data_IF_507113212904
#
_entry.id   IF_507113212904
#
_cell.length_a   1.000
_cell.length_b   1.000
_cell.length_c   1.000
_cell.angle_alpha   90.00
_cell.angle_beta   90.00
_cell.angle_gamma   90.00
#
_symmetry.space_group_name_H-M   'P 1'
#
loop_
_entity.id
_entity.type
_entity.pdbx_description
1 polymer ?
#
# COMPACT_ATOMS: atom_id res chain seq x y z
N UNK A 1 -0.45 -3.92 -6.34
CA UNK A 1 -2.43 -3.63 -6.55
C UNK A 1 -2.98 -4.57 -7.36
N UNK A 2 -3.66 -5.40 -6.80
CA UNK A 2 -4.52 -6.36 -6.97
C UNK A 2 -5.78 -6.26 -7.39
N UNK A 3 -6.61 -7.25 -8.54
CA UNK A 3 -7.86 -6.90 -9.00
C UNK A 3 -8.67 -8.74 -8.97
N UNK A 4 -9.76 -8.76 -8.67
CA UNK A 4 -10.68 -9.62 -8.90
C UNK A 4 -10.35 -10.92 -7.64
N UNK A 5 -9.78 -10.97 -6.67
CA UNK A 5 -10.13 -11.61 -5.40
C UNK A 5 -11.22 -12.19 -5.57
N UNK A 6 -12.40 -12.11 -5.96
CA UNK A 6 -13.87 -12.49 -6.18
C UNK A 6 -14.42 -12.63 -7.43
N UNK A 7 -14.35 -13.79 -7.85
CA UNK A 7 -14.45 -14.18 -9.46
C UNK A 7 -15.62 -13.22 -9.97
N UNK A 8 -16.66 -13.14 -9.51
CA UNK A 8 -18.01 -12.20 -9.69
C UNK A 8 -17.45 -10.81 -10.05
N UNK A 9 -16.26 -10.39 -9.44
CA UNK A 9 -16.21 -8.57 -9.28
C UNK A 9 -15.23 -8.08 -10.62
N UNK A 10 -15.32 -8.52 -11.55
CA UNK A 10 -14.70 -8.47 -12.88
C UNK A 10 -14.09 -6.57 -12.93
N UNK A 11 -14.32 -5.97 -12.39
CA UNK A 11 -13.91 -4.68 -12.72
C UNK A 11 -12.30 -4.27 -12.23
N UNK A 12 -12.27 -4.68 -10.91
CA UNK A 12 -10.74 -4.59 -10.75
C UNK A 12 -9.84 -5.22 -11.50
N UNK A 13 -10.05 -6.19 -12.37
CA UNK A 13 -9.67 -7.03 -13.26
C UNK A 13 -8.97 -6.29 -14.28
N UNK A 14 -9.82 -5.56 -15.27
CA UNK A 14 -10.19 -4.34 -16.05
C UNK A 14 -9.84 -2.73 -15.74
N UNK A 15 -9.70 -3.31 -14.73
CA UNK A 15 -9.08 -1.53 -14.40
C UNK A 15 -7.34 -2.01 -14.21
N UNK A 16 -6.81 -2.70 -13.40
CA UNK A 16 -5.39 -3.27 -13.68
C UNK A 16 -4.98 -3.73 -14.51
N UNK A 17 -5.58 -4.53 -15.58
CA UNK A 17 -4.81 -4.89 -17.15
C UNK A 17 -5.11 -3.35 -17.64
N UNK A 18 -5.94 -2.82 -17.87
CA UNK A 18 -6.23 -0.81 -18.14
C UNK A 18 -5.22 -0.29 -17.73
N UNK A 19 -4.29 0.23 -16.83
CA UNK A 19 -3.78 0.59 -16.46
C UNK A 19 -2.49 0.11 -16.73
N UNK A 20 -2.29 -1.32 -16.30
CA UNK A 20 -0.31 -1.86 -17.09
C UNK A 20 -0.91 -1.31 -18.33
N UNK A 21 -1.61 -1.65 -19.27
CA UNK A 21 -1.43 -1.15 -20.58
C UNK A 21 -1.08 0.36 -20.97
N UNK A 22 -2.01 1.10 -20.30
CA UNK A 22 -1.73 2.89 -20.46
C UNK A 22 -0.46 3.06 -19.69
N UNK A 23 0.39 2.34 -18.73
CA UNK A 23 1.08 2.92 -18.23
C UNK A 23 2.70 3.31 -19.36
N UNK A 24 2.50 1.74 -19.84
CA UNK A 24 3.60 1.24 -20.68
C UNK A 24 3.79 2.07 -22.11
N UNK A 25 2.36 2.69 -22.51
CA UNK A 25 2.12 3.61 -23.41
C UNK A 25 2.55 4.77 -23.15
N UNK A 26 2.71 5.32 -21.44
CA UNK A 26 2.81 6.73 -21.41
C UNK A 26 4.36 7.05 -20.98
N UNK A 27 4.99 6.13 -20.46
CA UNK A 27 6.30 5.88 -20.48
C UNK A 27 6.96 5.63 -22.17
N UNK A 28 6.22 5.47 -22.96
CA UNK A 28 7.03 5.30 -24.22
C UNK A 28 7.05 6.38 -25.09
N UNK A 29 5.53 7.02 -24.56
CA UNK A 29 5.60 8.62 -25.23
C UNK A 29 5.97 9.58 -24.53
N UNK A 30 6.36 9.35 -23.15
CA UNK A 30 6.86 10.12 -22.55
C UNK A 30 5.87 11.53 -22.42
N UNK A 31 4.58 11.82 -22.62
CA UNK A 31 3.65 12.24 -22.53
C UNK A 31 2.36 12.47 -21.36
N UNK A 32 3.07 11.79 -20.24
CA UNK A 32 2.53 12.18 -19.06
C UNK A 32 3.26 12.22 -17.75
N UNK A 33 3.48 13.39 -17.24
CA UNK A 33 4.22 13.81 -16.34
C UNK A 33 3.82 12.68 -15.05
N UNK A 34 2.54 12.26 -14.77
CA UNK A 34 2.28 11.81 -13.42
C UNK A 34 2.35 10.10 -13.75
N UNK A 35 2.07 9.80 -14.95
CA UNK A 35 2.55 8.50 -15.27
C UNK A 35 3.91 7.98 -14.81
N UNK A 36 4.86 8.80 -15.96
CA UNK A 36 6.53 9.07 -16.35
C UNK A 36 7.48 9.17 -14.95
N UNK A 37 6.98 10.32 -13.81
CA UNK A 37 7.40 10.32 -12.77
C UNK A 37 7.38 9.17 -11.92
N UNK A 38 5.79 8.72 -11.36
CA UNK A 38 5.79 7.66 -11.01
C UNK A 38 6.48 6.08 -10.95
N UNK A 39 6.70 5.66 -12.18
CA UNK A 39 7.25 4.70 -13.18
C UNK A 39 8.89 4.85 -12.87
N UNK A 40 9.57 6.21 -12.68
CA UNK A 40 10.61 6.06 -12.05
C UNK A 40 11.11 6.18 -10.45
N UNK A 41 9.87 6.70 -10.43
CA UNK A 41 10.09 6.84 -8.36
C UNK A 41 9.67 5.82 -7.92
N UNK A 42 8.89 4.75 -8.66
CA UNK A 42 8.62 3.46 -7.68
C UNK A 42 8.22 2.63 -8.45
N UNK A 43 8.59 1.14 -7.77
CA UNK A 43 8.28 -0.34 -8.77
C UNK A 43 6.90 -0.43 -8.08
N UNK A 44 6.18 -0.78 -9.59
CA UNK A 44 4.61 -0.99 -9.80
C UNK A 44 4.41 -2.36 -9.83
N UNK A 45 3.63 -3.28 -8.52
CA UNK A 45 3.22 -4.69 -9.28
C UNK A 45 1.81 -5.41 -9.42
N UNK A 46 1.01 -5.57 -10.57
CA UNK A 46 -0.16 -5.54 -10.98
C UNK A 46 -0.31 -6.65 -10.84
N UNK A 47 -1.48 -7.14 -10.29
CA UNK A 47 -1.84 -8.15 -10.44
C UNK A 47 -3.37 -8.49 -11.09
N UNK A 48 -3.64 -8.41 -12.07
CA UNK A 48 -5.16 -8.29 -12.57
C UNK A 48 -5.93 -9.42 -12.06
N UNK A 49 -5.63 -10.35 -11.87
CA UNK A 49 -6.71 -11.49 -11.34
C UNK A 49 -6.15 -12.29 -10.44
N UNK A 50 -6.55 -12.23 -9.21
CA UNK A 50 -6.06 -13.23 -8.08
C UNK A 50 -7.08 -14.90 -7.95
N UNK A 51 -8.38 -14.61 -8.79
CA UNK A 51 -9.17 -15.47 -8.81
C UNK A 51 -9.90 -15.85 -10.23
N UNK A 52 -8.74 -16.45 -10.67
CA UNK A 52 -9.20 -16.31 -12.21
C UNK A 52 -10.36 -17.64 -12.07
N UNK A 53 -10.53 -18.64 -11.57
CA UNK A 53 -10.92 -19.58 -11.74
C UNK A 53 -12.60 -19.42 -11.48
N UNK A 54 -12.48 -18.14 -10.39
CA UNK A 54 -14.34 -17.78 -9.91
C UNK A 54 -14.75 -17.16 -11.16
N UNK A 55 -13.77 -15.71 -11.82
CA UNK A 55 -14.20 -15.21 -12.57
C UNK A 55 -14.52 -16.01 -14.54
N UNK A 56 -13.47 -16.83 -14.02
CA UNK A 56 -14.41 -17.98 -15.65
C UNK A 56 -15.82 -18.59 -15.45
N UNK A 57 -16.12 -18.74 -14.15
CA UNK A 57 -17.16 -19.08 -13.28
C UNK A 57 -18.64 -18.22 -13.33
N UNK A 58 -18.21 -17.45 -13.28
CA UNK A 58 -19.12 -16.14 -13.13
C UNK A 58 -19.21 -16.21 -11.50
N UNK A 59 -18.31 -16.38 -10.27
CA UNK A 59 -18.86 -16.74 -9.60
C UNK A 59 -17.78 -15.90 -8.22
N UNK A 60 -18.34 -16.05 -7.01
CA UNK A 60 -17.45 -15.29 -6.08
C UNK A 60 -16.05 -16.30 -5.49
N UNK A 61 -16.64 -17.69 -4.98
CA UNK A 61 -15.03 -18.06 -4.86
C UNK A 61 -14.45 -18.63 -5.59
N UNK A 62 -13.33 -19.35 -5.20
CA UNK A 62 -12.41 -19.67 -5.86
C UNK A 62 -12.74 -21.12 -6.83
N UNK A 63 -11.60 -22.11 -7.06
CA UNK A 63 -12.46 -23.75 -7.74
C UNK A 63 -12.84 -24.52 -6.70
N UNK A 64 -12.37 -24.51 -5.75
CA UNK A 64 -13.42 -25.03 -4.63
C UNK A 64 -14.29 -24.20 -3.71
N UNK A 65 -14.83 -23.00 -3.93
CA UNK A 65 -15.66 -22.39 -3.35
C UNK A 65 -15.71 -21.77 -2.40
N UNK A 66 -14.51 -21.60 -1.91
CA UNK A 66 -13.85 -20.61 -0.94
C UNK A 66 -13.71 -19.68 -1.38
N UNK A 67 -14.43 -18.44 -0.21
CA UNK A 67 -14.31 -17.54 -0.34
C UNK A 67 -12.92 -16.71 -0.13
N UNK A 68 -11.74 -15.97 -0.88
CA UNK A 68 -10.59 -15.73 -1.06
C UNK A 68 -10.30 -14.11 0.10
N UNK A 69 -10.77 -13.71 -0.34
CA UNK A 69 -10.81 -12.87 1.08
C UNK A 69 -11.58 -13.07 2.53
N UNK A 70 -11.46 -14.19 3.33
CA UNK A 70 -11.65 -14.45 4.03
C UNK A 70 -10.86 -16.21 4.46
N UNK A 71 -9.90 -16.02 3.76
CA UNK A 71 -8.95 -17.33 3.79
C UNK A 71 -7.77 -16.77 3.97
N UNK A 72 -7.25 -16.07 4.44
CA UNK A 72 -5.96 -15.29 4.81
C UNK A 72 -5.70 -15.39 6.82
N UNK A 73 -4.41 -15.43 7.25
CA UNK A 73 -4.53 -15.73 8.71
C UNK A 73 -5.12 -14.50 8.85
N UNK A 74 -6.06 -15.06 9.93
CA UNK A 74 -6.73 -13.11 10.48
C UNK A 74 -5.51 -13.27 12.34
N UNK A 75 -5.66 -11.76 12.38
CA UNK A 75 -4.68 -11.27 13.67
C UNK A 75 -4.81 -11.68 14.81
N UNK A 76 -6.52 -11.89 14.64
CA UNK A 76 -7.39 -11.77 15.95
C UNK A 76 -7.82 -12.93 16.55
N UNK A 77 -8.11 -14.14 15.10
CA UNK A 77 -8.70 -15.55 15.35
C UNK A 77 -7.80 -16.57 15.28
N UNK A 78 -6.57 -16.38 14.54
CA UNK A 78 -5.83 -17.53 14.47
C UNK A 78 -4.66 -17.78 15.66
N UNK A 79 -5.24 -17.94 16.56
CA UNK A 79 -4.10 -18.68 17.38
C UNK A 79 -3.61 -19.56 17.81
N UNK A 80 -2.54 -20.26 18.05
CA UNK A 80 -2.17 -21.33 18.19
C UNK A 80 -3.03 -22.23 19.53
N UNK A 81 -3.97 -22.58 19.58
CA UNK A 81 -4.35 -23.42 20.54
C UNK A 81 -5.08 -22.46 22.42
N UNK A 82 -4.32 -21.48 22.38
CA UNK A 82 -5.06 -21.02 23.49
C UNK A 82 -6.07 -19.87 23.78
N UNK A 83 -7.43 -20.48 23.69
CA UNK A 83 -8.32 -19.59 24.01
C UNK A 83 -8.42 -18.56 23.38
N UNK A 84 -9.31 -18.44 22.60
CA UNK A 84 -10.15 -17.09 22.37
C UNK A 84 -10.55 -16.38 23.86
N UNK A 85 -10.46 -17.19 24.24
CA UNK A 85 -10.60 -16.23 26.22
C UNK A 85 -9.81 -15.65 26.21
N UNK A 86 -8.31 -15.59 26.13
CA UNK A 86 -7.38 -14.72 26.75
C UNK A 86 -7.70 -13.67 26.70
N UNK A 87 -7.60 -13.42 24.85
CA UNK A 87 -7.52 -12.07 24.23
C UNK A 87 -8.52 -11.26 25.04
N UNK A 88 -9.38 -11.33 25.58
CA UNK A 88 -10.35 -10.45 26.61
C UNK A 88 -9.86 -9.52 27.22
N UNK A 89 -8.51 -9.76 28.13
CA UNK A 89 -8.45 -9.44 29.33
C UNK A 89 -7.00 -8.33 29.54
N UNK A 90 -5.93 -8.06 28.29
CA UNK A 90 -4.41 -7.63 28.51
C UNK A 90 -4.35 -6.70 27.08
N UNK A 91 -4.11 -5.31 27.49
CA UNK A 91 -3.64 -4.07 26.72
C UNK A 91 -2.72 -4.73 25.88
N UNK A 92 -1.66 -5.80 25.63
CA UNK A 92 -0.62 -6.56 25.19
C UNK A 92 -0.23 -7.13 24.35
N UNK A 93 -1.85 -7.29 23.42
CA UNK A 93 -1.88 -8.40 22.29
C UNK A 93 -0.65 -8.68 21.55
N UNK A 94 0.12 -9.55 21.40
CA UNK A 94 1.00 -9.99 20.38
C UNK A 94 0.20 -10.44 19.18
N UNK A 95 -0.01 -9.48 18.36
CA UNK A 95 -0.08 -9.47 16.95
C UNK A 95 0.90 -10.70 16.40
N UNK A 96 1.06 -11.97 16.13
CA UNK A 96 1.93 -12.89 16.00
C UNK A 96 1.67 -13.05 14.43
N UNK A 97 2.97 -12.55 13.73
CA UNK A 97 3.50 -12.48 12.08
C UNK A 97 2.68 -14.13 12.26
N UNK A 98 1.47 -14.07 11.61
CA UNK A 98 1.30 -15.90 11.09
C UNK A 98 2.26 -15.93 9.81
N UNK A 99 2.88 -15.18 9.38
CA UNK A 99 4.43 -15.95 8.65
C UNK A 99 4.45 -16.99 8.21
N UNK A 100 3.83 -17.49 7.28
CA UNK A 100 3.69 -19.03 7.42
C UNK A 100 3.01 -20.02 7.59
N UNK A 101 1.43 -19.76 7.98
CA UNK A 101 0.59 -20.42 8.41
C UNK A 101 -0.58 -20.62 6.89
N UNK A 102 0.22 -21.11 6.05
CA UNK A 102 -0.41 -21.88 4.89
C UNK A 102 -0.87 -23.03 4.68
N UNK A 103 -1.13 -23.68 5.62
CA UNK A 103 -1.67 -25.04 5.90
C UNK A 103 -3.07 -24.93 6.00
N UNK A 104 -3.80 -25.58 4.86
CA UNK A 104 -5.34 -25.75 4.67
C UNK A 104 -5.74 -24.14 4.02
N UNK A 105 -4.83 -23.47 3.80
CA UNK A 105 -5.05 -22.61 2.67
C UNK A 105 -5.36 -22.77 1.61
N UNK A 106 -6.31 -21.56 0.44
CA UNK A 106 -6.21 -22.27 -0.49
C UNK A 106 -4.83 -21.47 -1.70
N UNK A 107 -4.72 -22.17 -2.40
CA UNK A 107 -3.56 -21.99 -3.29
C UNK A 107 -3.35 -20.37 -4.00
N UNK A 108 -4.28 -19.99 -4.41
CA UNK A 108 -4.31 -18.47 -4.55
C UNK A 108 -3.85 -17.57 -3.18
N UNK A 109 -4.50 -17.85 -1.80
CA UNK A 109 -4.65 -17.31 -1.18
C UNK A 109 -2.45 -17.09 -0.56
N UNK A 110 -2.16 -18.53 -0.68
CA UNK A 110 -0.87 -18.74 -0.77
C UNK A 110 0.23 -18.00 -1.19
N UNK A 111 -0.41 -18.19 -2.85
CA UNK A 111 0.42 -17.37 -3.82
C UNK A 111 0.62 -15.77 -3.62
N UNK A 112 -0.69 -15.06 -2.86
CA UNK A 112 -0.37 -13.79 -2.36
C UNK A 112 0.53 -13.66 -1.46
N UNK A 113 0.09 -14.34 -0.38
CA UNK A 113 1.24 -14.48 0.81
C UNK A 113 2.56 -14.45 0.42
N UNK A 114 2.42 -15.70 -0.22
CA UNK A 114 4.23 -15.68 -1.27
C UNK A 114 4.59 -14.06 -1.60
N UNK A 115 4.01 -13.61 -2.65
CA UNK A 115 4.08 -12.91 -3.41
C UNK A 115 4.63 -11.56 -2.57
N UNK A 116 3.69 -10.95 -1.02
CA UNK A 116 3.73 -9.76 -0.46
C UNK A 116 5.03 -10.35 0.34
N UNK A 117 5.35 -11.57 0.55
CA UNK A 117 6.79 -11.59 1.51
C UNK A 117 8.21 -11.30 0.51
N UNK A 118 7.85 -11.75 -0.77
CA UNK A 118 9.03 -12.12 -1.32
C UNK A 118 9.03 -10.30 -1.99
N UNK A 119 8.23 -9.77 -2.03
CA UNK A 119 7.97 -8.39 -2.72
C UNK A 119 7.29 -7.56 -1.99
N UNK A 120 7.56 -7.16 -1.01
CA UNK A 120 7.24 -6.22 0.47
C UNK A 120 7.13 -4.99 0.13
N UNK A 121 5.65 -4.35 -0.32
CA UNK A 121 5.06 -3.34 -0.69
C UNK A 121 4.90 -2.49 0.20
N UNK A 122 5.10 -1.27 -0.25
CA UNK A 122 4.83 0.09 0.80
C UNK A 122 3.49 0.56 0.98
N UNK A 123 2.57 0.48 -0.02
CA UNK A 123 1.57 0.62 0.13
C UNK A 123 0.33 -0.52 -0.99
N UNK A 124 -0.32 -0.84 -1.10
CA UNK A 124 -1.21 -2.12 -2.11
C UNK A 124 -2.80 -1.49 -1.77
N UNK A 125 -3.38 -1.85 -3.06
CA UNK A 125 -4.81 -2.04 -3.05
C UNK A 125 -5.39 -3.19 -3.56
N UNK A 126 -6.57 -3.54 -3.22
CA UNK A 126 -7.29 -4.67 -3.57
C UNK A 126 -8.65 -3.99 -4.25
N UNK A 127 -9.06 -4.30 -5.89
CA UNK A 127 -10.11 -4.30 -6.26
C UNK A 127 -11.47 -4.99 -5.83
N UNK A 128 -12.42 -4.27 -5.56
CA UNK A 128 -13.54 -5.02 -4.95
C UNK A 128 -14.74 -4.38 -5.79
N UNK A 129 -16.37 -5.22 -5.88
CA UNK A 129 -17.26 -4.38 -5.92
C UNK A 129 -18.45 -5.03 -4.96
N UNK A 130 -19.63 -4.09 -5.25
CA UNK A 130 -20.84 -3.83 -4.56
C UNK A 130 -21.16 -2.51 -3.80
N UNK A 131 -20.42 -2.12 -3.85
CA UNK A 131 -20.27 -0.63 -3.23
C UNK A 131 -19.01 0.09 -4.23
N UNK A 132 -19.40 1.96 -3.33
CA UNK A 132 -18.03 2.67 -4.25
C UNK A 132 -17.75 3.23 -2.65
N UNK A 133 -16.89 2.64 -2.50
CA UNK A 133 -15.78 3.40 -1.33
C UNK A 133 -14.37 2.80 -1.66
N UNK A 134 -13.38 3.64 -0.48
CA UNK A 134 -12.41 3.48 0.09
C UNK A 134 -12.13 3.45 1.63
N UNK A 135 -12.19 1.17 1.28
CA UNK A 135 -11.99 1.02 2.39
C UNK A 135 -10.58 0.49 3.51
N UNK A 136 -10.51 0.95 4.67
CA UNK A 136 -9.23 0.61 5.15
C UNK A 136 -9.09 0.40 6.52
N UNK A 137 -8.02 -0.64 7.44
CA UNK A 137 -7.57 -1.22 8.46
C UNK A 137 -8.11 -0.47 9.22
N UNK A 138 -9.09 -1.20 10.84
CA UNK A 138 -8.95 -2.53 10.55
C UNK A 138 -10.47 -3.28 10.06
N UNK A 139 -10.28 -4.37 9.36
CA UNK A 139 -11.31 -4.98 8.70
C UNK A 139 -12.01 -5.94 10.01
N UNK A 140 -11.17 -6.36 11.09
CA UNK A 140 -11.85 -6.73 12.06
C UNK A 140 -11.71 -6.22 13.61
N UNK A 141 -12.15 -6.52 14.63
CA UNK A 141 -12.40 -6.24 16.03
C UNK A 141 -10.96 -6.85 16.89
N UNK A 142 -10.68 -6.62 17.71
CA UNK A 142 -9.66 -7.38 18.44
C UNK A 142 -10.81 -8.45 19.58
N UNK A 143 -11.55 -7.89 19.80
CA UNK A 143 -12.64 -8.59 20.60
C UNK A 143 -13.12 -9.95 19.67
N UNK A 144 -12.67 -10.54 18.42
CA UNK A 144 -13.12 -11.09 17.53
C UNK A 144 -14.97 -10.99 17.07
N UNK A 145 -15.98 -9.39 17.50
CA UNK A 145 -17.42 -9.67 17.44
C UNK A 145 -17.27 -9.43 15.90
N UNK A 146 -17.86 -9.96 15.16
CA UNK A 146 -19.21 -10.38 14.24
C UNK A 146 -20.17 -9.62 13.74
N UNK A 147 -21.41 -8.91 14.92
CA UNK A 147 -22.23 -8.32 14.84
C UNK A 147 -22.73 -7.13 14.35
N UNK A 148 -21.44 -6.35 15.05
CA UNK A 148 -22.16 -5.33 15.40
C UNK A 148 -20.32 -4.28 14.88
N UNK A 149 -21.26 -3.35 13.73
CA UNK A 149 -20.33 -2.37 13.25
C UNK A 149 -19.93 -1.51 14.08
N UNK A 150 -18.46 -1.45 14.22
CA UNK A 150 -17.92 0.12 14.99
C UNK A 150 -16.94 0.24 14.96
N UNK A 151 -15.93 1.27 14.80
CA UNK A 151 -14.74 1.78 14.62
C UNK A 151 -13.36 0.74 15.49
N UNK A 152 -13.07 0.24 14.59
CA UNK A 152 -11.91 -0.26 14.61
C UNK A 152 -10.15 0.23 14.42
N UNK A 153 -9.20 1.16 15.25
CA UNK A 153 -8.69 1.84 14.90
C UNK A 153 -7.43 1.15 14.79
N UNK A 154 -6.68 1.37 14.10
CA UNK A 154 -5.20 0.65 13.81
C UNK A 154 -3.89 1.67 14.25
N UNK A 155 -2.84 1.06 14.19
CA UNK A 155 -1.79 2.09 15.17
C UNK A 155 -1.27 3.10 13.70
N UNK A 156 -1.61 2.66 12.72
CA UNK A 156 -1.03 3.61 11.24
C UNK A 156 -2.65 4.01 10.87
N UNK A 157 -3.83 4.43 11.37
CA UNK A 157 -5.02 4.75 11.28
C UNK A 157 -4.94 6.20 10.58
N UNK A 158 -4.21 7.28 11.11
CA UNK A 158 -4.14 8.76 10.17
C UNK A 158 -3.76 8.36 8.83
N UNK A 159 -2.56 7.44 8.44
CA UNK A 159 -1.74 7.06 7.36
C UNK A 159 -2.62 6.30 6.29
N UNK A 160 -3.58 5.29 6.77
CA UNK A 160 -4.57 4.98 6.27
C UNK A 160 -5.85 5.51 5.74
N UNK A 161 -6.27 5.99 6.75
CA UNK A 161 -7.54 7.59 6.13
C UNK A 161 -6.52 8.53 5.05
N UNK A 162 -5.11 8.61 5.10
CA UNK A 162 -4.71 9.81 4.21
C UNK A 162 -4.46 8.95 2.65
N UNK A 163 -3.90 7.90 2.74
CA UNK A 163 -4.29 7.26 1.73
C UNK A 163 -5.74 6.65 1.00
N UNK A 164 -6.69 6.56 1.80
CA UNK A 164 -7.65 6.39 1.16
C UNK A 164 -8.73 7.20 1.25
N UNK A 165 -8.47 8.57 1.86
CA UNK A 165 -8.71 9.56 0.51
C UNK A 165 -7.94 10.24 -0.26
N UNK A 166 -6.54 10.10 -0.43
CA UNK A 166 -6.02 9.98 -1.72
C UNK A 166 -7.06 9.78 -2.71
N UNK A 167 -7.30 8.50 -2.75
CA UNK A 167 -8.05 7.71 -3.83
C UNK A 167 -8.64 8.46 -3.90
N UNK A 168 -10.26 8.46 -2.69
CA UNK A 168 -11.94 8.82 -3.06
C UNK A 168 -11.86 10.24 -3.13
N UNK A 169 -10.87 11.40 -3.19
CA UNK A 169 -10.88 12.78 -3.37
C UNK A 169 -10.78 12.94 -4.97
N UNK A 170 -9.89 12.17 -5.75
CA UNK A 170 -9.28 12.42 -6.98
C UNK A 170 -10.55 11.22 -7.91
N UNK A 171 -11.25 9.98 -7.16
CA UNK A 171 -12.30 9.61 -7.83
C UNK A 171 -13.35 10.69 -8.02
N UNK A 172 -14.01 10.69 -9.30
CA UNK A 172 -15.15 11.46 -9.59
C UNK A 172 -16.44 11.99 -8.94
N UNK A 173 -16.65 10.64 -8.17
CA UNK A 173 -18.01 10.44 -7.48
C UNK A 173 -17.81 10.27 -6.03
N UNK A 174 -16.83 9.43 -5.46
CA UNK A 174 -16.43 8.70 -4.05
C UNK A 174 -16.50 9.21 -2.92
N UNK A 175 -16.06 10.66 -3.03
CA UNK A 175 -15.78 11.41 -2.17
C UNK A 175 -17.07 12.20 -1.95
N UNK A 176 -18.01 12.22 -3.03
CA UNK A 176 -19.34 13.01 -2.44
C UNK A 176 -20.40 11.83 -2.35
N UNK A 177 -20.42 10.75 -1.84
CA UNK A 177 -20.71 9.57 -1.50
C UNK A 177 -21.87 9.86 -0.06
N UNK A 178 -23.08 10.26 -0.36
CA UNK A 178 -24.05 10.19 0.90
C UNK A 178 -23.84 8.49 1.84
N UNK A 179 -23.42 7.52 1.87
CA UNK A 179 -23.58 6.55 2.78
C UNK A 179 -22.10 6.93 3.55
N UNK A 180 -21.14 7.04 2.79
CA UNK A 180 -19.57 6.85 2.84
C UNK A 180 -19.10 8.45 3.23
N UNK A 181 -19.46 8.98 4.31
CA UNK A 181 -18.49 10.40 4.50
C UNK A 181 -17.10 10.47 3.76
N UNK A 182 -17.20 11.22 3.01
CA UNK A 182 -15.82 11.53 2.41
C UNK A 182 -15.30 10.61 1.26
N UNK A 183 -16.29 9.54 1.14
CA UNK A 183 -15.99 8.20 0.22
C UNK A 183 -15.15 7.05 0.75
N UNK A 184 -14.46 7.05 2.20
CA UNK A 184 -13.86 6.39 2.75
C UNK A 184 -14.53 5.43 3.86
N UNK A 185 -13.88 4.49 4.46
CA UNK A 185 -15.06 3.89 5.73
C UNK A 185 -13.50 3.18 6.29
N UNK A 186 -13.79 2.82 7.93
CA UNK A 186 -13.22 1.93 8.03
C UNK A 186 -13.75 0.47 8.50
N UNK A 187 -13.12 -0.16 8.11
CA UNK A 187 -13.81 -1.65 7.40
C UNK A 187 -14.74 -2.26 8.46
N UNK A 188 -13.78 -2.31 10.05
CA UNK A 188 -14.82 -2.91 11.49
C UNK A 188 -16.18 -2.18 11.16
N UNK A 189 -15.80 -0.45 10.94
CA UNK A 189 -17.07 0.08 11.06
C UNK A 189 -17.96 -0.50 10.46
N UNK A 190 -17.72 -0.68 9.06
CA UNK A 190 -19.08 -0.61 7.93
C UNK A 190 -19.28 -2.10 8.56
N UNK A 191 -18.73 -3.14 8.47
CA UNK A 191 -18.85 -4.33 8.89
C UNK A 191 -18.00 -5.47 9.20
N UNK A 192 -18.16 -6.15 10.19
CA UNK A 192 -16.55 -6.98 10.98
C UNK A 192 -16.37 -7.64 9.97
N UNK A 193 -15.13 -7.77 9.15
CA UNK A 193 -14.63 -9.21 8.46
C UNK A 193 -13.21 -9.39 8.89
N UNK A 194 -13.37 -10.84 9.26
CA UNK A 194 -11.95 -11.46 9.34
C UNK A 194 -11.52 -12.48 8.26
N UNK A 195 -10.43 -12.95 8.55
CA UNK A 195 -9.47 -13.50 7.41
C UNK A 195 -9.16 -12.83 6.14
N UNK A 196 -9.23 -11.76 6.24
CA UNK A 196 -8.93 -10.68 4.75
C UNK A 196 -7.36 -10.66 4.14
N UNK A 197 -7.29 -10.66 3.10
CA UNK A 197 -5.71 -10.07 2.61
C UNK A 197 -5.56 -8.55 3.52
N UNK A 198 -6.20 -7.48 3.52
CA UNK A 198 -5.89 -6.37 4.09
C UNK A 198 -4.94 -6.18 5.16
N UNK A 199 -5.85 -6.98 6.19
CA UNK A 199 -5.31 -6.55 7.46
C UNK A 199 -4.14 -7.59 7.96
N UNK A 200 -3.87 -8.74 6.91
CA UNK A 200 -3.04 -9.68 7.31
C UNK A 200 -1.74 -9.26 6.52
N UNK A 201 -1.82 -8.12 5.32
CA UNK A 201 -1.02 -8.03 4.38
C UNK A 201 0.04 -6.76 5.33
N UNK A 202 -0.84 -6.03 6.07
CA UNK A 202 -0.34 -4.92 7.30
C UNK A 202 0.23 -5.22 8.10
N UNK A 203 -0.06 -6.41 8.77
CA UNK A 203 0.75 -7.11 9.77
C UNK A 203 2.14 -7.74 9.34
N UNK A 204 1.81 -8.37 8.64
CA UNK A 204 2.74 -9.35 8.29
C UNK A 204 4.18 -8.66 7.54
N UNK A 205 3.47 -7.48 6.76
CA UNK A 205 4.44 -7.00 5.31
C UNK A 205 4.91 -5.73 6.01
N UNK A 206 3.50 -4.88 6.68
CA UNK A 206 3.63 -3.69 7.11
C UNK A 206 3.80 -2.71 5.93
N UNK A 207 2.95 -2.97 4.76
CA UNK A 207 2.00 -2.64 3.58
C UNK A 207 1.10 -1.88 4.20
N UNK A 208 0.74 -0.45 3.94
CA UNK A 208 -0.42 -0.03 4.24
C UNK A 208 -1.51 -0.37 2.96
N UNK A 209 -2.32 -1.69 3.15
CA UNK A 209 -2.66 -1.87 1.94
C UNK A 209 -4.76 -1.29 2.35
N UNK A 210 -5.22 -1.07 1.58
CA UNK A 210 -6.82 -0.69 1.21
C UNK A 210 -7.33 -1.15 0.52
N UNK A 211 -8.83 -1.62 0.53
CA UNK A 211 -9.95 -2.18 -0.60
C UNK A 211 -10.62 -0.72 -0.89
N UNK A 212 -10.59 -0.94 -2.19
CA UNK A 212 -11.57 -0.18 -3.59
C UNK A 212 -12.62 -0.62 -3.85
N UNK A 213 -13.96 -0.37 -2.77
CA UNK A 213 -14.88 -0.76 -3.86
C UNK A 213 -15.42 -0.15 -4.68
N UNK A 214 -15.16 -0.34 -5.98
CA UNK A 214 -14.75 0.12 -7.58
C UNK A 214 -16.66 0.12 -7.95
N UNK A 215 -17.37 -0.84 -7.84
CA UNK A 215 -18.55 0.22 -8.58
C UNK A 215 -20.01 -1.13 -7.45
N UNK A 216 -20.82 0.02 -7.52
CA UNK A 216 -21.93 -0.69 -6.85
C UNK A 216 -22.57 -2.41 -7.53
N UNK A 217 -22.86 -2.03 -8.97
CA UNK A 217 -23.18 -3.21 -9.52
C UNK A 217 -22.13 -4.19 -9.45
N UNK A 218 -22.17 -5.54 -9.33
CA UNK A 218 -21.20 -6.25 -9.48
C UNK A 218 -21.51 -6.75 -11.12
N UNK A 219 -20.02 -7.19 -11.45
CA UNK A 219 -20.62 -7.69 -13.28
C UNK A 219 -21.22 -6.64 -14.34
N UNK A 220 -20.53 -5.68 -14.09
CA UNK A 220 -21.01 -4.29 -15.04
C UNK A 220 -21.00 -4.91 -16.62
N UNK A 221 -22.04 -4.22 -17.20
CA UNK A 221 -21.86 -4.41 -18.58
C UNK A 221 -20.55 -3.61 -19.59
N UNK A 222 -20.49 -4.45 -19.98
CA UNK A 222 -18.80 -4.03 -20.94
C UNK A 222 -18.51 -3.08 -21.60
N UNK A 223 -19.85 -1.94 -21.95
CA UNK A 223 -20.09 -0.95 -22.23
C UNK A 223 -19.33 0.31 -21.13
N UNK A 224 -19.66 -0.07 -20.04
CA UNK A 224 -19.65 0.55 -19.01
C UNK A 224 -17.75 0.41 -18.63
N UNK A 225 -16.93 -0.20 -18.73
CA UNK A 225 -15.59 -0.76 -18.33
C UNK A 225 -14.90 0.79 -18.87
N UNK A 226 -14.94 1.25 -20.16
CA UNK A 226 -14.26 2.12 -20.16
C UNK A 226 -14.27 3.55 -19.45
N UNK A 227 -15.45 4.18 -19.30
CA UNK A 227 -16.04 5.41 -18.07
C UNK A 227 -15.02 4.18 -16.97
N UNK A 228 -15.46 3.53 -16.43
CA UNK A 228 -15.21 3.00 -15.07
C UNK A 228 -13.46 3.05 -14.87
N UNK A 229 -12.97 2.49 -16.07
CA UNK A 229 -11.28 1.96 -16.21
C UNK A 229 -10.91 3.75 -15.67
N UNK A 230 -12.03 4.94 -16.52
CA UNK A 230 -11.00 6.12 -16.26
C UNK A 230 -11.58 6.49 -14.97
N UNK A 231 -12.22 6.78 -14.66
CA UNK A 231 -12.79 6.96 -12.64
C UNK A 231 -11.66 6.69 -11.87
N UNK A 232 -11.37 5.76 -12.41
CA UNK A 232 -10.31 5.00 -11.15
C UNK A 232 -9.12 5.02 -11.45
N UNK A 233 -8.14 5.52 -12.79
CA UNK A 233 -6.93 5.39 -12.88
C UNK A 233 -6.52 6.64 -12.10
N UNK A 234 -6.97 7.48 -12.06
CA UNK A 234 -6.23 9.11 -11.65
C UNK A 234 -6.46 8.47 -10.33
N UNK A 235 -7.34 8.20 -9.49
CA UNK A 235 -7.29 7.74 -8.07
C UNK A 235 -6.45 7.23 -7.48
N UNK A 236 -6.00 5.91 -8.18
CA UNK A 236 -5.21 4.90 -8.50
C UNK A 236 -3.78 5.53 -8.25
N UNK A 237 -3.33 6.26 -9.21
CA UNK A 237 -2.43 7.24 -9.51
C UNK A 237 -1.65 7.83 -8.01
N UNK A 238 -2.97 8.87 -7.98
CA UNK A 238 -2.85 9.62 -6.33
C UNK A 238 -2.55 9.10 -4.85
N UNK A 239 -3.10 7.88 -4.97
CA UNK A 239 -3.23 6.93 -4.14
C UNK A 239 -1.70 6.46 -4.02
N UNK A 240 -0.86 5.89 -4.97
CA UNK A 240 0.59 5.56 -5.16
C UNK A 240 1.78 6.22 -5.31
N UNK A 241 1.37 7.97 -5.35
CA UNK A 241 2.19 8.45 -5.24
C UNK A 241 1.88 9.31 -3.83
N UNK A 242 0.93 9.08 -2.87
CA UNK A 242 0.76 9.47 -1.57
C UNK A 242 1.29 8.65 -1.04
N UNK A 243 1.27 7.22 -0.87
CA UNK A 243 2.36 6.07 -0.46
C UNK A 243 3.75 6.55 -0.21
N UNK A 244 4.17 7.25 -1.77
CA UNK A 244 6.16 7.56 -1.30
C UNK A 244 6.00 8.87 -0.61
N UNK A 245 5.14 9.40 0.42
CA UNK A 245 5.34 10.25 1.15
C UNK A 245 5.78 9.23 2.70
N UNK A 246 6.69 9.72 3.55
CA UNK A 246 7.30 9.90 5.12
C UNK A 246 8.66 9.22 4.98
N UNK A 247 9.86 8.25 5.42
CA UNK A 247 10.31 8.32 5.40
C UNK A 247 11.30 6.85 4.99
N UNK A 248 12.52 7.71 4.25
CA UNK A 248 13.16 6.54 4.23
C UNK A 248 14.86 6.50 4.27
N UNK A 249 15.44 5.30 4.73
CA UNK A 249 16.79 5.41 4.73
C UNK A 249 17.14 4.03 5.39
N UNK A 250 18.33 3.62 5.61
CA UNK A 250 19.10 2.22 5.63
C UNK A 250 19.59 1.80 7.36
N UNK A 251 19.39 0.84 7.03
CA UNK A 251 19.56 -0.17 8.63
C UNK A 251 21.09 -0.43 8.59
N UNK A 252 22.00 -0.17 9.62
CA UNK A 252 23.82 -0.10 9.75
C UNK A 252 23.95 -0.99 10.74
N UNK A 253 24.83 -1.95 10.89
CA UNK A 253 25.98 -2.40 11.79
C UNK A 253 26.21 -0.70 12.59
N UNK A 254 26.21 -0.38 13.57
CA UNK A 254 27.33 0.91 14.48
C UNK A 254 28.73 0.98 14.59
N UNK A 255 29.26 -0.06 14.54
CA UNK A 255 30.96 -0.46 14.27
C UNK A 255 31.44 -0.72 13.18
N UNK A 256 30.97 -1.40 12.30
CA UNK A 256 31.29 -1.61 10.86
C UNK A 256 30.92 -1.25 9.95
N UNK A 257 29.72 0.07 9.75
CA UNK A 257 29.30 0.64 8.98
C UNK A 257 28.32 -0.05 7.74
N UNK A 258 28.25 -1.41 7.81
CA UNK A 258 27.67 -2.54 7.23
C UNK A 258 26.36 -2.75 6.98
N UNK A 259 25.68 -2.58 5.89
CA UNK A 259 24.09 -2.60 6.14
C UNK A 259 23.34 -4.13 6.61
N UNK A 260 22.53 -4.08 7.66
CA UNK A 260 21.86 -5.25 8.20
C UNK A 260 20.89 -5.58 7.38
N UNK A 261 20.98 -6.13 6.49
CA UNK A 261 19.46 -7.18 5.90
C UNK A 261 18.92 -7.73 6.87
N UNK A 262 17.30 -7.77 6.34
CA UNK A 262 16.41 -8.19 7.21
C UNK A 262 16.14 -7.40 8.63
N UNK A 263 16.93 -6.43 9.05
CA UNK A 263 16.06 -6.13 10.51
C UNK A 263 15.17 -5.35 9.66
N UNK A 264 14.16 -5.26 11.12
CA UNK A 264 12.43 -4.85 10.88
C UNK A 264 13.03 -3.21 11.63
N UNK A 265 11.90 -2.10 10.73
CA UNK A 265 12.03 -0.91 11.39
C UNK A 265 10.58 -0.79 11.60
N UNK A 266 10.23 0.06 12.93
CA UNK A 266 8.76 0.12 13.71
C UNK A 266 8.93 1.45 14.12
N UNK A 267 7.82 1.78 13.93
CA UNK A 267 7.20 3.61 14.56
C UNK A 267 6.73 2.91 16.04
N UNK A 268 6.82 3.41 16.97
CA UNK A 268 7.25 3.84 18.65
C UNK A 268 6.04 4.09 18.86
N UNK A 269 4.70 3.45 18.97
CA UNK A 269 3.58 3.62 19.48
C UNK A 269 2.67 2.97 18.56
N UNK A 270 3.32 2.51 17.30
CA UNK A 270 2.90 1.48 16.31
C UNK A 270 3.26 0.37 15.99
N UNK A 271 3.29 -0.63 17.17
CA UNK A 271 4.17 -2.10 16.73
C UNK A 271 3.20 -3.16 16.34
N UNK A 272 2.21 -3.12 15.77
CA UNK A 272 1.47 -3.73 14.71
C UNK A 272 1.54 -3.81 13.52
N UNK A 273 2.35 -2.87 12.68
CA UNK A 273 3.27 -2.76 11.49
C UNK A 273 4.70 -2.69 11.89
N UNK A 274 5.71 -3.37 11.03
CA UNK A 274 7.02 -3.00 10.59
C UNK A 274 6.92 -3.39 9.50
N UNK A 275 8.09 -2.70 8.83
CA UNK A 275 8.47 -2.40 7.67
C UNK A 275 10.13 -3.45 7.21
N UNK A 276 10.17 -4.63 6.66
CA UNK A 276 11.66 -5.06 6.88
C UNK A 276 12.62 -4.58 5.87
N UNK A 277 13.96 -4.11 6.13
CA UNK A 277 14.92 -3.66 5.61
C UNK A 277 15.13 -4.58 4.31
N UNK A 278 15.32 -4.43 3.32
CA UNK A 278 14.96 -4.68 1.81
C UNK A 278 16.34 -5.55 2.25
N UNK A 279 16.00 -6.01 1.83
CA UNK A 279 18.18 -7.67 0.98
C UNK A 279 19.02 -7.17 1.78
N UNK A 280 19.99 -7.38 0.94
CA UNK A 280 21.69 -6.73 1.23
C UNK A 280 21.68 -5.31 1.29
N UNK A 281 20.36 -4.41 0.82
CA UNK A 281 20.46 -2.68 0.69
C UNK A 281 20.55 -2.57 2.04
N UNK A 282 19.60 -2.83 3.03
CA UNK A 282 19.37 -2.70 4.11
C UNK A 282 18.86 -1.63 4.40
N UNK A 283 18.13 -1.02 2.74
CA UNK A 283 17.04 0.32 2.79
C UNK A 283 15.57 -0.44 3.21
N UNK A 284 15.12 0.55 3.99
CA UNK A 284 13.49 0.74 4.41
C UNK A 284 13.07 1.83 3.50
N UNK A 285 11.97 1.75 4.18
CA UNK A 285 10.45 2.85 3.59
C UNK A 285 9.29 2.65 4.75
N UNK A 286 8.80 3.84 4.97
CA UNK A 286 7.71 4.03 5.79
C UNK A 286 6.71 4.99 5.32
N UNK A 287 5.72 4.87 5.13
CA UNK A 287 4.83 6.21 4.60
C UNK A 287 4.86 6.36 5.85
N UNK A 288 4.64 8.06 6.45
CA UNK A 288 4.21 8.51 7.50
C UNK A 288 3.23 9.69 7.02
N UNK A 289 2.45 10.68 7.76
CA UNK A 289 2.09 12.08 7.52
C UNK A 289 3.27 12.72 8.42
N UNK A 290 3.23 13.94 7.89
CA UNK A 290 3.78 15.15 8.75
C UNK A 290 3.63 14.90 10.39
N UNK A 291 5.36 15.13 10.72
CA UNK A 291 5.30 14.72 12.33
C UNK A 291 6.41 14.30 12.57
N UNK A 292 6.52 14.42 14.19
CA UNK A 292 7.90 13.88 14.33
C UNK A 292 6.98 11.81 15.11
N UNK A 293 8.63 11.81 14.58
CA UNK A 293 8.44 10.15 15.01
C UNK A 293 9.83 9.41 15.63
N UNK A 294 9.73 8.40 16.52
CA UNK A 294 10.84 7.62 16.70
C UNK A 294 10.74 6.25 16.13
N UNK A 295 11.25 6.21 15.38
CA UNK A 295 11.72 4.77 14.64
C UNK A 295 12.47 3.91 15.56
N UNK A 296 12.59 2.68 15.66
CA UNK A 296 13.23 1.27 15.95
C UNK A 296 13.56 0.23 15.13
N UNK A 297 14.82 0.58 15.45
CA UNK A 297 14.90 -0.76 14.59
C UNK A 297 15.38 -1.68 15.01
N UNK A 298 15.52 -3.70 14.65
CA UNK A 298 15.61 -4.96 15.66
C UNK A 298 16.27 -5.46 14.44
N UNK A 299 16.67 -6.39 14.50
CA UNK A 299 17.97 -7.68 14.48
C UNK A 299 18.09 -8.96 15.15
N UNK A 300 18.35 -10.17 14.63
CA UNK A 300 18.49 -11.24 15.86
C UNK A 300 19.79 -10.84 15.76
N UNK A 301 20.89 -10.63 16.87
CA UNK A 301 22.16 -10.81 17.14
C UNK A 301 22.69 -9.09 17.33
N UNK A 302 21.36 -7.79 17.50
CA UNK A 302 21.78 -6.77 17.47
C UNK A 302 20.89 -6.42 18.59
N UNK A 303 21.16 -5.15 19.57
CA UNK A 303 20.34 -4.41 20.29
C UNK A 303 19.69 -3.53 19.37
N UNK A 304 18.54 -3.44 19.96
CA UNK A 304 17.86 -2.34 18.90
C UNK A 304 18.26 -0.75 19.04
N UNK A 305 18.29 -0.40 18.11
CA UNK A 305 18.62 1.24 17.71
C UNK A 305 17.38 2.09 17.44
N UNK A 306 17.54 3.43 18.31
CA UNK A 306 16.25 4.30 18.34
C UNK A 306 16.78 5.65 17.50
N UNK A 307 15.89 6.31 16.38
CA UNK A 307 16.13 7.62 15.99
C UNK A 307 15.19 8.42 15.90
N UNK A 308 14.70 9.61 16.60
CA UNK A 308 13.68 10.41 16.19
C UNK A 308 13.98 11.37 14.88
N UNK A 309 13.01 10.89 14.64
CA UNK A 309 12.35 11.91 12.67
C UNK A 309 11.61 12.61 12.57
N UNK A 310 11.68 14.22 11.65
CA UNK A 310 10.48 14.62 11.55
C UNK A 310 10.31 14.80 9.99
N UNK A 311 9.09 14.51 9.92
CA UNK A 311 8.87 14.53 7.88
C UNK A 311 8.21 15.62 7.97
N UNK A 312 8.25 17.15 7.49
CA UNK A 312 7.98 17.81 7.43
C UNK A 312 6.27 18.23 7.02
N UNK A 313 5.83 19.22 6.76
CA UNK A 313 4.81 19.59 5.89
C UNK A 313 5.58 20.11 4.69
N UNK A 314 4.45 19.27 3.29
CA UNK A 314 5.10 19.50 2.55
C UNK A 314 4.96 20.75 1.91
N UNK A 315 6.06 21.62 1.13
CA UNK A 315 6.27 23.53 1.19
C UNK A 315 5.68 23.75 0.06
N UNK A 316 5.58 22.56 -1.09
CA UNK A 316 5.45 23.08 -2.79
C UNK A 316 4.54 21.75 -3.54
N UNK A 317 3.45 21.03 -2.83
CA UNK A 317 2.84 19.49 -3.42
C UNK A 317 3.53 18.70 -4.12
N UNK A 318 4.71 18.22 -3.42
CA UNK A 318 5.33 17.09 -3.20
C UNK A 318 4.51 16.10 -2.13
N UNK A 319 5.27 15.28 -2.32
CA UNK A 319 4.83 14.51 -0.47
C UNK A 319 5.86 14.77 0.48
N UNK A 320 5.10 14.47 1.31
CA UNK A 320 5.83 14.99 2.54
C UNK A 320 6.98 14.20 3.05
N UNK A 321 8.11 14.32 3.18
CA UNK A 321 8.98 13.23 3.18
C UNK A 321 10.54 13.61 3.71
N UNK A 322 11.22 12.50 4.36
CA UNK A 322 12.46 12.77 4.87
C UNK A 322 13.32 11.39 4.58
N UNK A 323 14.65 11.74 3.82
CA UNK A 323 15.50 10.64 3.14
C UNK A 323 17.10 10.97 3.66
N UNK A 324 17.40 9.25 3.71
CA UNK A 324 18.83 9.46 4.41
C UNK A 324 18.56 9.04 5.72
N UNK A 325 17.80 9.12 6.14
CA UNK A 325 17.48 8.06 7.79
C UNK A 325 18.57 7.44 7.79
N UNK A 326 19.52 6.88 8.68
CA UNK A 326 20.43 6.36 8.93
C UNK A 326 20.01 5.72 10.77
N UNK A 327 19.33 4.70 11.06
CA UNK A 327 19.21 3.73 11.92
C UNK A 327 20.26 2.58 11.88
N UNK A 328 20.93 2.97 12.98
CA UNK A 328 22.47 1.94 13.79
C UNK A 328 21.55 0.75 14.78
N UNK A 329 22.50 0.30 14.92
CA UNK A 329 21.91 -0.76 15.72
C UNK A 329 23.39 -1.91 15.88
N UNK A 330 23.66 -2.43 17.17
CA UNK A 330 24.73 -2.40 17.85
C UNK A 330 25.16 -3.89 17.93
N UNK A 331 25.77 -4.34 17.48
CA UNK A 331 26.02 -6.24 17.81
C UNK A 331 26.40 -6.14 19.27
N UNK A 332 25.33 -7.30 19.56
CA UNK A 332 25.57 -7.54 21.03
C UNK A 332 26.95 -8.95 21.62
N UNK A 333 27.64 -7.80 21.61
CA UNK A 333 28.76 -9.39 22.02
C UNK A 333 28.68 -10.18 23.39
N UNK A 334 29.47 -11.28 23.88
CA UNK A 334 28.98 -12.25 24.49
C UNK A 334 28.90 -12.07 26.00
N UNK A 335 28.67 -10.97 26.34
CA UNK A 335 28.00 -9.77 27.52
C UNK A 335 26.52 -9.45 27.55
N UNK A 336 25.89 -9.04 26.01
CA UNK A 336 24.78 -8.28 25.62
C UNK A 336 23.36 -7.94 26.50
N UNK A 337 23.30 -8.75 27.62
CA UNK A 337 21.82 -8.61 28.13
C UNK A 337 21.85 -7.05 29.21
N UNK A 338 22.86 -6.12 29.80
CA UNK A 338 23.18 -5.65 30.61
C UNK A 338 23.18 -4.13 28.63
N UNK A 339 23.32 -4.19 28.10
CA UNK A 339 22.86 -3.09 26.93
C UNK A 339 22.12 -3.37 26.52
N UNK A 340 21.32 -4.22 26.19
CA UNK A 340 19.64 -4.39 25.93
C UNK A 340 18.99 -4.49 27.35
N UNK A 341 19.22 -4.44 28.23
CA UNK A 341 18.45 -3.78 29.38
C UNK A 341 17.90 -2.26 29.34
N UNK A 342 19.49 -1.48 29.09
CA UNK A 342 19.64 0.24 29.59
C UNK A 342 18.86 0.27 27.71
N UNK A 343 18.97 -0.16 27.09
CA UNK A 343 18.45 0.33 25.71
C UNK A 343 16.74 0.03 25.67
N UNK A 344 16.19 -0.40 26.08
CA UNK A 344 15.32 -1.30 26.83
C UNK A 344 14.29 -0.10 27.71
N UNK A 345 14.97 0.03 28.62
CA UNK A 345 14.81 1.29 29.87
C UNK A 345 14.64 2.65 29.36
N UNK A 346 15.48 3.13 28.46
CA UNK A 346 15.53 4.42 27.72
C UNK A 346 13.84 4.58 26.70
N UNK A 347 13.91 3.21 26.06
CA UNK A 347 12.37 3.13 24.91
C UNK A 347 11.78 3.16 25.99
N UNK A 348 11.18 2.74 27.33
CA UNK A 348 9.95 3.07 27.92
C UNK A 348 9.79 4.10 28.13
N UNK A 349 10.92 4.94 28.33
CA UNK A 349 11.22 6.27 29.10
C UNK A 349 10.87 7.12 27.73
N UNK A 350 11.15 6.43 26.17
CA UNK A 350 10.56 7.59 25.31
C UNK A 350 8.96 7.28 25.19
N UNK A 351 8.54 5.92 25.01
CA UNK A 351 7.43 5.02 24.69
C UNK A 351 6.86 6.29 25.81
N UNK A 352 6.50 6.44 27.38
CA UNK A 352 5.68 6.89 28.02
C UNK A 352 6.07 8.30 27.94
N UNK A 353 7.18 9.07 27.23
CA UNK A 353 6.69 10.81 26.39
C UNK A 353 5.88 10.69 25.37
N UNK A 354 6.17 9.59 24.50
CA UNK A 354 5.21 9.77 23.27
C UNK A 354 4.06 9.40 23.87
N UNK A 355 3.40 8.69 24.70
CA UNK A 355 2.42 8.62 25.46
C UNK A 355 1.34 9.61 26.27
N UNK A 356 2.45 10.53 26.60
CA UNK A 356 1.69 11.80 27.55
C UNK A 356 1.93 12.82 26.81
N UNK A 357 2.68 13.20 25.28
CA UNK A 357 2.27 13.74 24.05
C UNK A 357 1.15 14.04 23.41
N UNK A 358 0.63 11.95 23.13
CA UNK A 358 -0.41 11.90 22.57
C UNK A 358 -1.68 11.80 23.51
N UNK A 359 -1.48 11.76 24.45
CA UNK A 359 -2.91 12.15 25.33
C UNK A 359 -3.11 13.81 25.78
N UNK A 360 -2.02 14.93 25.52
CA UNK A 360 -2.56 16.09 25.41
C UNK A 360 -2.96 16.76 24.46
N UNK A 361 -2.89 15.41 23.01
CA UNK A 361 -4.17 15.86 21.92
C UNK A 361 -4.84 15.11 22.40
N UNK A 362 -5.90 15.83 23.29
CA UNK A 362 -7.52 15.90 22.98
C UNK A 362 -8.21 15.31 21.40
N UNK A 363 -8.92 14.44 21.19
CA UNK A 363 -9.77 14.68 20.05
C UNK A 363 -10.15 16.19 19.70
N UNK A 364 -9.49 16.72 18.76
CA UNK A 364 -9.95 18.62 18.43
C UNK A 364 -11.19 17.31 17.11
N UNK A 365 -12.44 17.59 17.91
CA UNK A 365 -13.56 18.21 16.98
C UNK A 365 -12.58 18.66 15.90
N UNK A 366 -12.55 18.28 15.13
CA UNK A 366 -12.20 19.59 13.44
C UNK A 366 -13.77 19.74 13.45
N UNK A 367 -14.11 20.69 13.88
CA UNK A 367 -15.10 21.98 13.39
C UNK A 367 -14.38 22.12 12.25
N UNK A 368 -14.91 22.43 11.21
CA UNK A 368 -14.69 23.46 9.76
C UNK A 368 -13.96 24.31 10.11
N UNK A 369 -12.63 24.10 9.37
CA UNK A 369 -12.01 25.25 8.40
C UNK A 369 -11.55 25.08 7.48
N UNK A 370 -11.90 25.19 6.31
CA UNK A 370 -12.01 25.18 4.96
C UNK A 370 -10.92 26.10 4.67
N UNK A 371 -9.96 25.70 4.07
CA UNK A 371 -9.04 26.38 3.73
C UNK A 371 -9.18 26.35 1.89
N UNK A 372 -9.92 27.66 1.95
CA UNK A 372 -10.33 28.09 0.17
C UNK A 372 -9.06 27.94 -0.74
N UNK A 373 -8.32 27.15 -1.44
CA UNK A 373 -7.89 27.08 -2.38
C UNK A 373 -8.44 27.50 -3.78
N UNK A 374 -8.58 28.79 -4.14
CA UNK A 374 -9.39 28.79 -5.62
C UNK A 374 -8.70 28.74 -6.23
N UNK A 375 -9.22 27.73 -7.78
CA UNK A 375 -8.71 27.37 -8.35
C UNK A 375 -8.27 28.65 -9.54
N UNK A 376 -8.72 29.93 -9.68
CA UNK A 376 -8.29 30.65 -10.21
C UNK A 376 -6.61 31.14 -10.09
N UNK A 377 -5.52 31.14 -8.66
CA UNK A 377 -4.77 31.05 -8.63
C UNK A 377 -3.85 30.50 -9.12
N UNK A 378 -4.12 28.85 -9.32
CA UNK A 378 -3.63 27.79 -9.88
C UNK A 378 -3.23 27.97 -11.21
N UNK A 379 -4.23 28.54 -12.21
CA UNK A 379 -4.46 28.43 -13.55
C UNK A 379 -3.26 29.50 -13.91
N UNK A 380 -3.50 30.73 -13.39
CA UNK A 380 -2.38 31.93 -13.82
C UNK A 380 -0.80 31.61 -13.77
N UNK A 381 -0.57 30.45 -12.71
CA UNK A 381 0.87 30.54 -12.84
C UNK A 381 1.80 29.02 -13.90
N UNK A 382 0.40 28.55 -14.61
CA UNK A 382 0.58 27.21 -15.40
C UNK A 382 0.96 28.11 -17.14
N UNK A 383 0.47 28.80 -17.13
CA UNK A 383 -0.07 29.68 -18.45
C UNK A 383 1.75 30.15 -19.15
N UNK A 384 2.39 30.85 -17.93
CA UNK A 384 3.80 31.44 -17.38
C UNK A 384 4.74 30.66 -17.59
N UNK A 385 4.64 29.73 -17.53
CA UNK A 385 5.80 28.33 -17.71
C UNK A 385 5.89 27.65 -18.76
N UNK A 386 4.64 27.99 -19.06
CA UNK A 386 4.58 27.07 -20.83
C UNK A 386 5.30 27.73 -22.00
N UNK A 387 5.32 29.24 -22.01
CA UNK A 387 6.21 30.34 -22.70
C UNK A 387 7.59 29.82 -22.77
N UNK A 388 8.05 29.55 -21.86
CA UNK A 388 9.76 29.51 -21.43
C UNK A 388 10.33 28.04 -21.83
N UNK A 389 9.68 27.32 -22.19
CA UNK A 389 9.92 25.47 -22.65
C UNK A 389 10.03 25.77 -24.29
N UNK A 390 9.22 25.98 -24.82
CA UNK A 390 9.14 26.09 -26.75
C UNK A 390 10.46 26.52 -26.76
N UNK A 391 11.01 27.78 -26.05
CA UNK A 391 12.37 27.86 -26.48
C UNK A 391 13.41 27.18 -26.35
N UNK A 392 13.28 25.89 -25.14
CA UNK A 392 14.25 25.31 -25.22
C UNK A 392 14.73 23.79 -25.98
N UNK A 393 13.72 23.78 -26.67
CA UNK A 393 13.28 22.56 -27.12
C UNK A 393 13.91 22.62 -28.94
N UNK A 394 14.20 23.78 -29.15
CA UNK A 394 15.17 24.25 -30.61
C UNK A 394 16.55 23.80 -30.53
N UNK A 395 16.95 23.77 -29.33
CA UNK A 395 18.70 23.84 -29.27
C UNK A 395 19.30 22.38 -29.01
N UNK A 396 18.71 21.70 -28.50
CA UNK A 396 19.55 20.08 -27.48
C UNK A 396 19.32 19.04 -28.60
N UNK A 397 18.78 19.02 -29.66
CA UNK A 397 18.22 18.08 -30.68
C UNK A 397 19.49 17.43 -31.63
N UNK A 398 20.55 18.14 -31.21
CA UNK A 398 21.78 17.18 -31.53
C UNK A 398 22.94 16.92 -31.10
N UNK A 399 22.71 16.46 -29.88
CA UNK A 399 23.76 15.38 -29.15
C UNK A 399 23.13 14.58 -28.39
N UNK A 400 23.61 13.47 -29.17
CA UNK A 400 24.45 12.02 -28.34
C UNK A 400 23.50 10.63 -28.95
N UNK A 401 24.69 10.03 -29.89
CA UNK A 401 24.85 9.00 -30.44
C UNK A 401 25.38 7.59 -29.55
N UNK A 402 24.22 6.44 -29.38
CA UNK A 402 24.86 5.38 -29.40
C UNK A 402 26.13 5.21 -27.94
N UNK A 403 25.53 4.02 -27.09
CA UNK A 403 26.23 2.61 -26.87
C UNK A 403 25.75 2.23 -25.43
N UNK A 404 25.76 0.61 -25.02
CA UNK A 404 25.50 -0.21 -24.25
C UNK A 404 24.59 0.01 -23.20
N UNK A 405 23.31 -1.30 -23.78
CA UNK A 405 22.42 -1.79 -22.52
C UNK A 405 22.41 -2.99 -22.16
N UNK A 406 22.62 -3.24 -20.62
CA UNK A 406 22.77 -4.49 -20.10
C UNK A 406 21.43 -5.02 -19.87
N UNK A 407 21.61 -6.72 -19.35
CA UNK A 407 20.56 -7.38 -19.45
C UNK A 407 19.29 -7.12 -18.96
N UNK A 408 18.70 -6.21 -18.86
CA UNK A 408 17.17 -5.88 -18.57
C UNK A 408 15.72 -5.93 -19.61
N UNK A 409 16.93 -5.89 -21.26
CA UNK A 409 16.01 -6.10 -22.37
C UNK A 409 15.66 -7.43 -22.22
N UNK A 410 16.10 -8.73 -21.75
CA UNK A 410 15.43 -9.93 -22.05
C UNK A 410 14.01 -10.10 -21.30
N UNK A 411 14.16 -9.78 -19.81
CA UNK A 411 12.71 -9.79 -19.39
C UNK A 411 11.53 -8.38 -19.83
N UNK A 412 11.53 -7.55 -20.72
CA UNK A 412 11.18 -6.86 -21.64
C UNK A 412 10.65 -7.48 -23.13
N UNK A 413 11.71 -8.27 -23.55
CA UNK A 413 11.10 -8.99 -25.14
C UNK A 413 10.15 -10.24 -24.18
N UNK A 414 10.09 -11.05 -23.58
CA UNK A 414 9.49 -11.68 -22.89
C UNK A 414 8.11 -11.32 -22.30
N UNK A 415 7.57 -10.08 -22.11
CA UNK A 415 6.20 -9.42 -22.01
C UNK A 415 6.10 -8.40 -23.38
N UNK A 416 6.89 -8.22 -24.23
CA UNK A 416 6.03 -7.92 -25.50
C UNK A 416 5.96 -9.69 -26.87
N UNK A 417 6.63 -10.34 -26.15
CA UNK A 417 5.73 -11.58 -26.60
C UNK A 417 4.80 -12.41 -26.60
N UNK A 418 3.95 -11.91 -24.97
CA UNK A 418 3.18 -12.13 -24.58
C UNK A 418 1.86 -11.61 -24.49
N UNK A 419 2.19 -10.14 -24.44
CA UNK A 419 1.42 -8.96 -25.63
C UNK A 419 0.84 -9.70 -26.97
N UNK A 420 1.88 -9.90 -27.64
CA UNK A 420 2.08 -10.35 -28.97
C UNK A 420 0.74 -11.36 -29.32
N UNK A 421 0.93 -12.39 -28.75
CA UNK A 421 0.23 -13.94 -28.68
C UNK A 421 -1.36 -13.05 -27.74
N UNK A 422 -1.72 -12.26 -27.18
CA UNK A 422 -2.42 -12.18 -26.66
C UNK A 422 -3.70 -11.33 -27.74
N UNK A 423 -2.85 -10.57 -28.13
CA UNK A 423 -3.38 -9.30 -29.78
C UNK A 423 -3.91 -10.41 -30.98
N UNK A 424 -3.12 -11.51 -31.63
CA UNK A 424 -3.52 -12.38 -32.34
C UNK A 424 -4.56 -13.16 -31.89
N UNK A 425 -4.68 -13.88 -30.84
CA UNK A 425 -5.63 -14.37 -30.32
C UNK A 425 -6.95 -13.41 -30.12
N UNK A 426 -7.22 -11.96 -29.81
CA UNK A 426 -8.01 -11.74 -30.05
C UNK A 426 -8.49 -10.97 -31.30
N UNK A 427 -7.40 -11.11 -31.64
CA UNK A 427 -7.89 -10.27 -33.75
C UNK A 427 -8.40 -11.69 -34.24
N UNK A 428 -7.99 -13.02 -33.81
CA UNK A 428 -8.86 -13.83 -33.99
C UNK A 428 -10.10 -14.39 -33.60
N UNK A 429 -10.28 -13.97 -32.94
CA UNK A 429 -11.69 -14.34 -32.38
C UNK A 429 -12.92 -13.31 -33.05
N UNK A 430 -12.71 -12.15 -33.16
CA UNK A 430 -12.93 -11.14 -34.04
C UNK A 430 -13.01 -11.03 -35.28
N UNK A 431 -12.43 -12.12 -36.04
CA UNK A 431 -12.28 -12.64 -37.28
C UNK A 431 -13.46 -13.33 -37.20
N UNK A 432 -13.15 -14.50 -36.38
CA UNK A 432 -14.31 -15.62 -36.18
C UNK A 432 -16.10 -14.98 -35.96
N UNK A 433 -15.82 -14.57 -35.71
CA UNK A 433 -17.58 -13.82 -34.62
C UNK A 433 -18.44 -12.87 -36.62
N UNK A 434 -17.59 -12.87 -37.04
CA UNK A 434 -18.33 -12.12 -38.73
C UNK A 434 -18.20 -12.51 -39.90
N UNK A 435 -18.40 -14.18 -39.49
CA UNK A 435 -18.84 -15.16 -40.48
C UNK A 435 -19.89 -15.55 -40.51
#
# INVERSE_FOLDING_TARGET
MLGNPHGDEPAGREIVASLAEWLCERWARKDDVQATSLLRDARLLLVPTLNPDGFEKHRRGNAAGADLNRDFPDPWLDGDGDGVAQARAQAHYRVRRAGGRTKGRQPETVAAMSLAQHAPCVAAIAYHEGAVVANYAWDGHPSGDRRHGSYSRCPDDDTQRMLASAYARTHPSMSASAQFKGGITNGAAWYPLYGGNQDWEYVNTGCMFITVEANEQKWPKEQRLPALIADHRGATLALARAALGGVTGVVVDAATGERVAGARVTVLGREKSSTPAKGPSGEFFRTLLPGTYVLRASAPGYADGTQTVTVPRAADGGEPSVAGVRLELVTLGGGGQQQQQQVQQQQQAEEQQQADQQQKVQPMALASEEASWSASALAAQIETEVSDVEHWVEVEAHRYSASLLPAGVVVMVALLAVVAAARRRRRARLSAGRR
#
